data_IF_607596055268
#
_entry.id   IF_607596055268
#
_cell.length_a   1.000
_cell.length_b   1.000
_cell.length_c   1.000
_cell.angle_alpha   90.00
_cell.angle_beta   90.00
_cell.angle_gamma   90.00
#
_symmetry.space_group_name_H-M   'P 1'
#
loop_
_entity.id
_entity.type
_entity.pdbx_description
1 polymer ?
#
# COMPACT_ATOMS: atom_id res chain seq x y z
N UNK A 1 25.93 -27.79 31.78
CA UNK A 1 25.83 -26.23 31.47
C UNK A 1 25.97 -26.28 29.96
N UNK A 2 25.60 -26.68 29.36
CA UNK A 2 26.07 -26.56 27.80
C UNK A 2 25.35 -25.60 27.04
N UNK A 3 26.50 -24.19 26.69
CA UNK A 3 26.27 -23.20 25.94
C UNK A 3 26.04 -23.00 24.83
N UNK A 4 24.96 -23.40 24.44
CA UNK A 4 24.64 -23.70 23.15
C UNK A 4 25.06 -22.33 22.22
N UNK A 5 26.04 -22.03 21.47
CA UNK A 5 25.91 -21.41 20.47
C UNK A 5 25.27 -20.52 19.67
N UNK A 6 24.55 -19.34 19.86
CA UNK A 6 23.55 -19.26 18.94
C UNK A 6 24.20 -18.66 17.85
N UNK A 7 23.87 -19.67 17.11
CA UNK A 7 23.96 -19.64 15.68
C UNK A 7 23.17 -19.07 15.03
N UNK A 8 22.76 -18.69 14.56
CA UNK A 8 21.69 -17.77 13.77
C UNK A 8 20.73 -18.65 13.04
N UNK A 9 19.80 -19.03 13.72
CA UNK A 9 18.66 -19.89 13.52
C UNK A 9 17.63 -19.21 12.50
N UNK A 10 17.67 -18.95 11.12
CA UNK A 10 16.62 -18.37 10.34
C UNK A 10 15.72 -19.73 10.37
N UNK A 11 14.42 -19.21 10.40
CA UNK A 11 13.63 -20.67 10.20
C UNK A 11 13.36 -21.52 8.71
N UNK A 12 13.61 -22.14 8.36
CA UNK A 12 13.48 -22.55 7.09
C UNK A 12 11.75 -22.04 6.16
N UNK A 13 10.76 -22.42 7.47
CA UNK A 13 9.25 -22.12 6.93
C UNK A 13 8.91 -21.35 8.10
N UNK A 14 7.97 -20.44 7.63
CA UNK A 14 6.53 -20.17 8.80
C UNK A 14 5.47 -20.47 8.24
N UNK A 15 4.43 -20.74 9.22
CA UNK A 15 2.68 -20.82 8.85
C UNK A 15 2.22 -19.89 9.44
N UNK A 16 1.21 -19.11 8.20
CA UNK A 16 0.82 -18.43 7.89
C UNK A 16 -0.79 -19.10 8.65
N UNK A 17 -1.25 -18.63 10.04
CA UNK A 17 -2.18 -19.28 10.15
C UNK A 17 -3.83 -18.56 9.70
N UNK A 18 -3.48 -17.41 8.52
CA UNK A 18 -5.21 -17.16 8.39
C UNK A 18 -5.18 -16.03 9.34
N UNK A 19 -6.91 -15.90 9.67
CA UNK A 19 -7.59 -15.21 10.78
C UNK A 19 -7.78 -15.58 11.83
N UNK A 20 -7.08 -15.96 12.82
CA UNK A 20 -7.74 -16.29 13.92
C UNK A 20 -9.01 -16.61 14.30
N UNK A 21 -9.61 -17.71 14.77
CA UNK A 21 -11.19 -17.93 15.69
C UNK A 21 -12.33 -18.74 14.25
N UNK A 22 -11.71 -18.23 12.81
CA UNK A 22 -12.65 -17.78 11.44
C UNK A 22 -12.15 -19.04 11.02
N UNK A 23 -11.30 -20.08 11.16
CA UNK A 23 -10.91 -21.22 10.60
C UNK A 23 -11.93 -22.03 10.22
N UNK A 24 -13.23 -22.26 10.48
CA UNK A 24 -13.83 -22.46 9.75
C UNK A 24 -14.91 -21.88 9.03
N UNK A 25 -14.52 -20.65 9.04
CA UNK A 25 -15.49 -19.62 7.63
C UNK A 25 -14.43 -19.43 6.62
N UNK A 26 -13.03 -20.01 6.96
CA UNK A 26 -11.60 -19.46 5.24
C UNK A 26 -12.96 -20.00 4.43
N UNK A 27 -13.06 -21.16 3.98
CA UNK A 27 -13.45 -21.04 2.64
C UNK A 27 -14.83 -19.96 2.56
N UNK A 28 -15.52 -19.69 3.06
CA UNK A 28 -16.63 -18.46 2.39
C UNK A 28 -15.94 -16.94 2.86
N UNK A 29 -14.85 -16.85 3.48
CA UNK A 29 -13.98 -15.54 3.22
C UNK A 29 -13.60 -15.75 1.95
N UNK A 30 -12.83 -16.95 1.47
CA UNK A 30 -12.14 -16.71 0.45
C UNK A 30 -13.12 -16.46 -1.04
N UNK A 31 -14.43 -16.31 -1.14
CA UNK A 31 -15.22 -15.55 -1.61
C UNK A 31 -14.95 -13.49 -2.10
N UNK A 32 -15.30 -13.60 -1.77
CA UNK A 32 -14.92 -12.21 -1.50
C UNK A 32 -13.19 -11.49 -1.92
N UNK A 33 -12.29 -12.46 -1.15
CA UNK A 33 -11.00 -12.17 -1.83
C UNK A 33 -10.68 -12.65 -3.44
N UNK A 34 -11.86 -13.81 -4.03
CA UNK A 34 -11.20 -14.34 -5.19
C UNK A 34 -12.02 -13.18 -6.03
N UNK A 35 -13.18 -12.58 -5.75
CA UNK A 35 -13.62 -11.65 -6.58
C UNK A 35 -13.16 -10.20 -6.36
N UNK A 36 -12.42 -10.08 -5.70
CA UNK A 36 -11.79 -9.05 -5.03
C UNK A 36 -10.13 -9.23 -6.15
N UNK A 37 -9.77 -10.07 -6.17
CA UNK A 37 -8.43 -10.33 -6.95
C UNK A 37 -9.26 -10.35 -8.89
N UNK A 38 -10.38 -10.98 -8.88
CA UNK A 38 -10.84 -10.42 -10.23
C UNK A 38 -10.24 -9.49 -10.95
N UNK A 39 -11.33 -8.61 -10.05
CA UNK A 39 -11.56 -7.48 -10.28
C UNK A 39 -10.27 -6.41 -10.35
N UNK A 40 -9.69 -6.56 -9.46
CA UNK A 40 -7.89 -6.16 -9.26
C UNK A 40 -7.40 -6.44 -10.69
N UNK A 41 -6.95 -7.84 -10.99
CA UNK A 41 -6.28 -8.20 -11.94
C UNK A 41 -7.17 -7.57 -13.72
N UNK A 42 -8.32 -7.63 -13.68
CA UNK A 42 -9.32 -7.17 -14.53
C UNK A 42 -9.06 -6.25 -14.87
N UNK A 43 -9.72 -5.36 -13.62
CA UNK A 43 -9.53 -3.86 -13.68
C UNK A 43 -7.98 -3.36 -14.20
N UNK A 44 -7.03 -3.58 -13.25
CA UNK A 44 -5.68 -3.16 -13.62
C UNK A 44 -4.91 -3.44 -14.91
N UNK A 45 -5.60 -4.40 -15.53
CA UNK A 45 -5.25 -5.24 -16.93
C UNK A 45 -5.70 -4.66 -18.45
N UNK A 46 -6.80 -4.47 -17.48
CA UNK A 46 -7.72 -3.90 -19.05
C UNK A 46 -7.45 -2.48 -19.10
N UNK A 47 -7.48 -1.55 -18.05
CA UNK A 47 -7.08 -0.21 -18.20
C UNK A 47 -6.44 0.31 -18.99
N UNK A 48 -5.05 -0.07 -18.69
CA UNK A 48 -3.90 -0.20 -19.52
C UNK A 48 -4.22 0.16 -20.70
N UNK A 49 -4.69 -0.49 -21.49
CA UNK A 49 -5.65 -1.23 -22.72
C UNK A 49 -6.33 0.67 -23.00
N UNK A 50 -6.81 1.20 -22.55
CA UNK A 50 -7.66 2.10 -22.74
C UNK A 50 -6.94 3.43 -22.65
N UNK A 51 -5.92 3.42 -21.32
CA UNK A 51 -4.85 4.80 -21.11
C UNK A 51 -4.04 4.79 -22.06
N UNK A 52 -3.64 3.86 -22.96
CA UNK A 52 -2.54 4.11 -24.27
C UNK A 52 -2.99 4.66 -25.22
N UNK A 53 -4.36 5.13 -25.33
CA UNK A 53 -5.50 5.97 -26.34
C UNK A 53 -5.23 7.41 -25.24
N UNK A 54 -5.19 7.52 -24.04
CA UNK A 54 -5.58 8.78 -23.01
C UNK A 54 -4.19 9.43 -23.03
N UNK A 55 -2.93 8.86 -23.11
CA UNK A 55 -1.68 9.19 -22.69
C UNK A 55 -1.09 9.68 -21.40
N UNK A 56 -2.25 8.70 -20.17
CA UNK A 56 -2.00 9.30 -18.73
C UNK A 56 -0.69 8.26 -17.82
N UNK A 57 0.60 8.52 -18.76
CA UNK A 57 1.56 7.57 -17.80
C UNK A 57 1.29 7.48 -16.08
N UNK A 58 0.84 8.60 -15.58
CA UNK A 58 0.86 8.20 -13.71
C UNK A 58 0.10 7.07 -13.53
N UNK A 59 -1.30 7.19 -13.89
CA UNK A 59 -2.52 6.42 -14.25
C UNK A 59 -1.56 4.64 -14.35
N UNK A 60 -0.87 4.35 -15.45
CA UNK A 60 -0.21 3.19 -15.65
C UNK A 60 0.67 3.08 -14.78
N UNK A 61 1.21 4.03 -14.26
CA UNK A 61 2.51 3.55 -12.90
C UNK A 61 1.26 3.06 -11.80
N UNK A 62 0.07 3.92 -11.38
CA UNK A 62 -1.27 3.29 -9.86
C UNK A 62 -1.40 2.25 -10.49
N UNK A 63 -2.10 1.68 -11.74
CA UNK A 63 -2.42 0.46 -12.03
C UNK A 63 -1.60 -0.53 -11.60
N UNK A 64 -0.41 -0.75 -12.22
CA UNK A 64 0.83 -1.46 -12.20
C UNK A 64 0.99 -1.70 -10.85
N UNK A 65 1.14 -0.57 -10.12
CA UNK A 65 1.53 -0.49 -8.25
C UNK A 65 0.40 -1.47 -7.86
N UNK A 66 -0.92 -1.40 -7.82
CA UNK A 66 -2.03 -2.03 -7.43
C UNK A 66 -1.49 -3.48 -8.04
N UNK A 67 -1.68 -3.68 -9.07
CA UNK A 67 -1.69 -4.88 -9.71
C UNK A 67 -0.54 -6.20 -9.08
N UNK A 68 0.84 -5.17 -8.95
CA UNK A 68 1.97 -5.80 -7.64
C UNK A 68 1.82 -6.43 -6.45
N UNK A 69 0.96 -5.24 -5.72
CA UNK A 69 0.69 -5.58 -4.65
C UNK A 69 -0.69 -6.63 -4.19
N UNK A 70 -1.78 -6.31 -5.47
CA UNK A 70 -2.77 -7.54 -4.86
C UNK A 70 -1.97 -9.14 -5.64
N UNK A 71 -1.44 -9.08 -6.78
CA UNK A 71 -0.42 -10.43 -7.03
C UNK A 71 0.55 -10.97 -5.62
N UNK A 72 1.03 -9.85 -5.08
CA UNK A 72 1.84 -10.46 -3.86
C UNK A 72 1.41 -10.90 -2.75
N UNK A 73 -0.32 -10.65 -2.40
CA UNK A 73 -0.99 -11.01 -0.82
C UNK A 73 -1.76 -11.71 -1.72
N UNK A 74 -2.62 -11.02 -2.44
CA UNK A 74 -4.13 -12.29 -2.20
C UNK A 74 -3.69 -13.67 -3.33
N UNK A 75 -2.91 -14.35 -3.17
CA UNK A 75 -3.08 -15.44 -4.16
C UNK A 75 -2.47 -16.42 -2.93
N UNK A 76 -1.68 -15.55 -2.24
CA UNK A 76 -1.27 -16.64 -1.10
C UNK A 76 -2.02 -16.75 0.16
N UNK A 77 -3.30 -15.71 0.52
CA UNK A 77 -4.25 -15.73 1.24
C UNK A 77 -5.61 -16.30 0.81
N UNK A 78 -5.61 -16.65 -1.04
CA UNK A 78 -6.34 -17.82 -1.12
C UNK A 78 -5.79 -19.09 -1.24
N UNK A 79 -4.95 -19.41 -1.30
CA UNK A 79 -4.14 -20.62 -0.88
C UNK A 79 -4.43 -21.03 0.48
N UNK A 80 -4.21 -20.09 1.36
CA UNK A 80 -4.72 -20.34 2.81
C UNK A 80 -6.46 -20.85 3.17
N UNK A 81 -6.48 -19.94 2.25
CA UNK A 81 -8.48 -20.04 2.95
C UNK A 81 -9.26 -21.56 2.20
N UNK A 82 -8.38 -21.26 0.90
CA UNK A 82 -9.17 -22.72 0.03
C UNK A 82 -8.81 -23.81 -0.29
N UNK A 83 -6.96 -23.98 -0.10
CA UNK A 83 -6.79 -25.44 0.04
C UNK A 83 -5.54 -25.49 1.57
N UNK A 84 -5.85 -24.74 2.77
CA UNK A 84 -5.26 -24.70 3.69
C UNK A 84 -3.34 -25.02 3.68
N UNK A 85 -3.07 -24.57 2.52
CA UNK A 85 -1.23 -24.01 2.65
C UNK A 85 -1.16 -23.25 3.16
N UNK A 86 -0.74 -23.38 3.89
CA UNK A 86 -0.26 -22.20 5.46
C UNK A 86 1.30 -21.99 5.58
N UNK A 87 2.45 -22.66 5.07
CA UNK A 87 3.40 -22.81 4.88
C UNK A 87 3.78 -21.75 3.54
N UNK A 88 4.80 -21.14 3.98
CA UNK A 88 5.92 -20.16 3.52
C UNK A 88 6.83 -20.09 3.69
N UNK A 89 7.96 -20.17 2.81
CA UNK A 89 9.54 -20.22 3.03
C UNK A 89 10.23 -18.44 3.54
N UNK A 90 11.08 -19.26 4.25
CA UNK A 90 11.83 -17.31 4.59
C UNK A 90 12.29 -16.59 3.73
N UNK A 91 11.94 -17.20 2.95
CA UNK A 91 13.50 -15.78 1.98
C UNK A 91 12.07 -15.31 1.13
N UNK A 92 10.77 -16.32 0.52
CA UNK A 92 9.66 -15.94 -0.19
C UNK A 92 8.83 -14.66 0.56
N UNK A 93 9.01 -15.16 2.50
CA UNK A 93 7.97 -13.99 3.01
C UNK A 93 8.75 -12.65 2.95
N UNK A 94 9.61 -12.51 3.00
CA UNK A 94 10.98 -11.11 3.22
C UNK A 94 10.55 -11.02 1.86
N UNK A 95 10.88 -11.70 0.81
CA UNK A 95 10.56 -10.89 -0.59
C UNK A 95 8.78 -9.77 -0.87
N UNK A 96 7.90 -10.97 -0.14
CA UNK A 96 6.78 -10.08 -0.09
C UNK A 96 6.58 -9.17 0.83
N UNK A 97 7.18 -9.19 1.67
CA UNK A 97 7.43 -7.45 2.22
C UNK A 97 7.93 -6.93 1.46
N UNK A 98 9.10 -7.02 1.21
CA UNK A 98 9.69 -6.07 -0.23
C UNK A 98 8.33 -5.56 -1.02
N UNK A 99 7.83 -6.54 -1.88
CA UNK A 99 6.63 -5.48 -2.67
C UNK A 99 5.55 -5.02 -2.00
N UNK A 100 5.22 -5.69 -1.05
CA UNK A 100 4.01 -4.93 -0.29
C UNK A 100 4.46 -3.53 0.23
N UNK A 101 5.42 -2.83 0.64
CA UNK A 101 5.80 -2.29 1.33
C UNK A 101 6.06 -1.03 0.63
N UNK A 102 6.93 -1.82 -0.67
CA UNK A 102 7.80 -0.63 -2.17
C UNK A 102 6.27 -0.28 -2.63
N UNK A 103 5.67 -1.40 -2.58
CA UNK A 103 4.26 -0.98 -3.44
C UNK A 103 3.62 0.75 -2.98
N UNK A 104 3.16 0.34 -1.45
CA UNK A 104 2.67 0.98 -0.36
C UNK A 104 3.33 2.41 -0.60
N UNK A 105 4.60 2.48 -0.98
CA UNK A 105 5.84 4.00 -0.82
C UNK A 105 5.06 4.20 -2.47
N UNK A 106 4.90 3.59 -3.47
CA UNK A 106 4.89 3.74 -4.85
C UNK A 106 3.57 4.75 -5.16
N UNK A 107 2.20 3.54 -4.65
CA UNK A 107 1.00 3.97 -4.37
C UNK A 107 0.88 6.28 -3.31
N UNK A 108 1.84 6.24 -2.41
CA UNK A 108 1.86 7.53 -1.77
C UNK A 108 3.10 8.43 -2.37
N UNK A 109 3.60 8.26 -3.50
CA UNK A 109 4.34 9.14 -4.09
C UNK A 109 3.03 9.61 -5.53
N UNK A 110 2.39 8.41 -5.81
CA UNK A 110 1.35 8.99 -6.91
C UNK A 110 0.88 9.50 -6.66
N UNK A 111 -0.23 8.98 -5.89
CA UNK A 111 -0.88 10.41 -5.39
C UNK A 111 -0.37 11.72 -4.89
N UNK A 112 0.95 11.92 -4.34
CA UNK A 112 1.26 13.33 -4.61
C UNK A 112 1.40 13.46 -6.03
N UNK A 113 2.17 12.92 -7.02
CA UNK A 113 1.83 13.40 -8.38
C UNK A 113 0.45 13.57 -9.17
N UNK A 114 -0.41 12.62 -8.58
CA UNK A 114 -1.87 13.15 -9.05
C UNK A 114 -2.57 14.48 -8.33
N UNK A 115 -2.16 14.95 -7.42
CA UNK A 115 -2.30 16.26 -7.00
C UNK A 115 -1.74 17.26 -7.33
N UNK A 116 -0.29 17.24 -7.75
CA UNK A 116 0.55 18.39 -8.38
C UNK A 116 -0.06 18.41 -9.87
N UNK A 117 -0.41 17.05 -10.97
CA UNK A 117 -1.40 16.96 -12.04
C UNK A 117 -2.47 17.87 -11.81
N UNK A 118 -3.44 17.62 -10.74
CA UNK A 118 -4.57 18.82 -10.93
C UNK A 118 -4.42 20.18 -10.50
N UNK A 119 -3.28 20.40 -9.90
CA UNK A 119 -2.86 21.59 -9.22
C UNK A 119 -2.34 22.89 -10.44
N UNK A 120 -1.44 22.08 -11.57
CA UNK A 120 -1.03 22.25 -12.92
C UNK A 120 -2.33 22.46 -13.86
N UNK A 121 -3.27 21.64 -14.20
CA UNK A 121 -4.16 21.60 -14.59
C UNK A 121 -4.98 22.35 -14.06
N UNK A 122 -5.34 23.01 -13.57
CA UNK A 122 -6.26 24.08 -12.77
C UNK A 122 -5.64 25.07 -13.10
N UNK A 123 -4.39 25.69 -12.33
CA UNK A 123 -3.72 26.88 -12.10
C UNK A 123 -2.75 27.62 -13.50
N UNK A 124 -2.37 26.45 -14.32
CA UNK A 124 -1.63 26.71 -15.27
C UNK A 124 -2.19 25.54 -16.37
N UNK A 125 -3.45 25.92 -17.20
CA UNK A 125 -4.17 25.21 -17.96
C UNK A 125 -3.72 25.44 -19.24
N UNK A 126 -2.81 26.61 -19.63
CA UNK A 126 -2.12 27.27 -20.87
C UNK A 126 -0.88 26.77 -20.64
N UNK A 127 0.03 26.35 -20.13
CA UNK A 127 0.97 25.82 -20.01
C UNK A 127 0.96 24.33 -19.72
N UNK A 128 -0.30 23.40 -19.50
CA UNK A 128 -0.53 22.47 -18.64
C UNK A 128 0.85 21.40 -19.71
N UNK A 129 0.86 21.51 -21.13
CA UNK A 129 1.05 20.36 -21.80
C UNK A 129 3.17 20.82 -22.12
N UNK A 130 3.62 21.97 -21.35
CA UNK A 130 4.60 21.99 -21.49
C UNK A 130 5.49 22.11 -19.74
N UNK A 131 4.62 22.04 -18.66
CA UNK A 131 4.95 21.85 -17.52
C UNK A 131 5.07 20.09 -17.22
N UNK A 132 4.15 19.21 -17.32
CA UNK A 132 3.73 18.04 -17.64
C UNK A 132 3.99 17.01 -18.50
N UNK A 133 5.40 17.27 -18.86
CA UNK A 133 5.35 16.52 -20.14
C UNK A 133 5.44 15.07 -19.51
N UNK A 134 5.74 14.03 -20.38
CA UNK A 134 5.62 12.17 -19.79
C UNK A 134 7.00 12.13 -19.72
N UNK A 135 8.25 12.86 -20.12
CA UNK A 135 9.49 12.32 -19.69
C UNK A 135 9.63 13.22 -17.76
N UNK A 136 8.88 14.07 -17.69
CA UNK A 136 8.37 14.63 -16.43
C UNK A 136 8.25 14.03 -15.25
N UNK A 137 7.08 12.79 -15.95
CA UNK A 137 6.30 12.24 -15.33
C UNK A 137 7.15 10.70 -15.29
N UNK A 138 7.36 10.59 -16.51
CA UNK A 138 8.55 8.96 -15.89
C UNK A 138 9.69 9.44 -15.09
N UNK A 139 10.26 10.76 -15.03
CA UNK A 139 11.49 10.79 -13.66
C UNK A 139 10.66 11.06 -12.07
N UNK A 140 9.67 11.60 -12.04
CA UNK A 140 9.37 11.53 -11.29
C UNK A 140 8.72 10.61 -10.69
N UNK A 141 8.16 9.22 -11.52
CA UNK A 141 7.73 7.99 -11.27
C UNK A 141 8.98 7.32 -10.66
N UNK A 142 10.02 7.03 -11.05
CA UNK A 142 11.21 6.75 -10.64
C UNK A 142 12.32 6.77 -10.03
N UNK A 143 11.94 8.66 -9.45
CA UNK A 143 12.35 8.78 -8.30
C UNK A 143 11.13 8.14 -7.09
N UNK A 144 10.31 8.21 -7.09
CA UNK A 144 9.78 7.66 -6.23
C UNK A 144 9.47 5.89 -5.66
N UNK A 145 10.33 5.80 -7.13
CA UNK A 145 10.17 3.87 -7.04
C UNK A 145 11.85 3.84 -6.64
N UNK A 146 12.78 4.03 -6.67
CA UNK A 146 13.86 4.57 -6.44
C UNK A 146 13.88 5.03 -4.79
N UNK A 147 13.17 5.85 -4.58
CA UNK A 147 12.96 6.58 -2.82
C UNK A 147 12.58 5.39 -2.28
N UNK A 148 11.15 4.57 -2.63
CA UNK A 148 10.46 3.64 -1.76
C UNK A 148 11.86 2.07 -1.56
N UNK A 149 12.38 1.93 -2.85
CA UNK A 149 13.72 0.77 -3.06
C UNK A 149 14.57 1.09 -1.60
N UNK A 150 15.07 2.21 -2.18
CA UNK A 150 16.27 2.44 -1.01
C UNK A 150 15.95 2.33 0.41
N UNK A 151 14.38 2.92 0.71
CA UNK A 151 13.87 3.08 2.28
C UNK A 151 13.52 1.37 3.06
N UNK A 152 13.56 0.76 1.61
CA UNK A 152 12.95 -0.47 2.25
C UNK A 152 14.30 -1.75 1.92
N UNK A 153 15.17 -1.54 1.08
CA UNK A 153 16.12 -2.03 1.21
C UNK A 153 16.84 -2.74 2.97
N UNK A 154 17.49 -1.40 3.69
CA UNK A 154 18.17 -1.74 4.62
C UNK A 154 16.82 -2.07 5.93
N UNK A 155 15.28 -1.90 5.78
CA UNK A 155 14.36 -2.37 6.52
C UNK A 155 14.87 -3.88 6.74
N UNK A 156 14.52 -4.49 5.00
CA UNK A 156 14.30 -6.32 5.15
C UNK A 156 16.22 -6.84 5.38
N UNK A 157 17.08 -6.06 5.11
CA UNK A 157 18.61 -6.65 6.27
C UNK A 157 18.43 -6.26 7.74
N UNK A 158 18.09 -5.47 8.11
CA UNK A 158 17.37 -5.82 9.63
C UNK A 158 16.28 -6.51 10.12
N UNK A 159 15.81 -6.89 9.29
CA UNK A 159 14.66 -7.50 9.44
C UNK A 159 15.39 -9.37 9.65
N UNK A 160 16.32 -9.30 8.35
CA UNK A 160 17.14 -10.72 8.01
C UNK A 160 17.89 -11.19 9.43
N UNK A 161 18.47 -10.14 9.75
CA UNK A 161 19.03 -10.23 10.87
C UNK A 161 18.92 -10.87 12.06
N UNK A 162 17.78 -10.77 12.25
CA UNK A 162 16.75 -11.09 13.72
C UNK A 162 17.05 -12.57 13.81
N UNK A 163 17.81 -12.98 15.67
CA UNK A 163 17.54 -14.39 15.44
C UNK A 163 15.91 -14.82 15.69
N UNK A 164 15.68 -15.78 14.97
CA UNK A 164 14.08 -16.59 15.26
C UNK A 164 13.93 -17.45 16.07
N UNK A 165 13.37 -17.46 17.15
CA UNK A 165 13.41 -18.31 18.06
C UNK A 165 12.35 -18.73 19.18
N UNK A 166 11.29 -17.68 18.98
CA UNK A 166 10.06 -17.59 20.03
C UNK A 166 9.18 -19.21 19.21
N UNK A 167 8.77 -18.75 17.77
CA UNK A 167 7.69 -19.38 17.07
C UNK A 167 8.07 -18.86 15.58
N UNK A 168 7.14 -20.26 14.67
CA UNK A 168 7.09 -19.93 12.98
C UNK A 168 6.02 -19.54 12.84
N UNK A 169 5.11 -19.53 13.70
CA UNK A 169 3.42 -19.02 13.71
C UNK A 169 3.61 -17.98 12.98
N UNK A 170 2.48 -17.04 12.35
CA UNK A 170 2.41 -16.21 11.90
C UNK A 170 0.95 -15.63 12.14
N UNK A 171 0.34 -15.16 13.11
CA UNK A 171 -1.44 -14.94 12.85
C UNK A 171 -1.69 -14.05 11.54
N UNK A 172 -1.47 -13.92 10.34
CA UNK A 172 -2.08 -13.26 9.40
C UNK A 172 -2.31 -13.97 7.95
N UNK A 173 -2.66 -13.53 7.07
CA UNK A 173 -3.07 -13.80 6.13
C UNK A 173 -2.02 -13.73 4.98
N UNK A 174 -0.86 -12.74 5.11
CA UNK A 174 0.32 -12.17 4.24
C UNK A 174 1.32 -12.05 5.23
N UNK A 175 2.77 -12.07 5.14
CA UNK A 175 3.86 -11.77 5.72
C UNK A 175 3.52 -10.07 5.88
N UNK A 176 3.82 -10.10 7.41
CA UNK A 176 4.19 -8.88 7.74
C UNK A 176 4.98 -8.53 8.49
N UNK A 177 5.91 -7.08 8.64
CA UNK A 177 6.78 -6.82 8.97
C UNK A 177 6.92 -7.07 10.21
N UNK A 178 6.25 -6.67 11.25
CA UNK A 178 5.87 -6.47 12.77
C UNK A 178 5.59 -7.60 13.27
N UNK A 179 4.71 -8.22 12.30
CA UNK A 179 4.30 -9.93 12.97
C UNK A 179 5.39 -10.50 12.98
N UNK A 180 6.38 -10.74 11.77
CA UNK A 180 7.70 -11.40 11.79
C UNK A 180 8.69 -10.95 12.92
N UNK A 181 8.76 -9.60 12.91
CA UNK A 181 9.78 -9.44 14.26
C UNK A 181 9.49 -9.32 15.52
N UNK A 182 8.25 -9.83 15.80
CA UNK A 182 7.76 -10.38 17.02
C UNK A 182 8.31 -11.83 17.16
N UNK A 183 8.28 -12.38 16.39
CA UNK A 183 8.89 -13.88 16.67
C UNK A 183 10.16 -14.12 17.00
N UNK A 184 10.90 -13.13 16.72
CA UNK A 184 12.46 -13.13 17.00
C UNK A 184 12.71 -13.21 18.40
N UNK A 185 13.81 -13.13 19.37
CA UNK A 185 14.41 -13.68 20.79
C UNK A 185 15.17 -12.44 20.51
N UNK A 186 15.48 -11.66 19.83
CA UNK A 186 16.28 -10.45 19.84
C UNK A 186 15.87 -8.92 20.02
N UNK A 187 16.58 -8.13 20.02
CA UNK A 187 16.21 -6.42 19.97
C UNK A 187 15.81 -5.90 19.06
N UNK A 188 14.39 -6.04 18.66
CA UNK A 188 13.67 -5.68 17.80
C UNK A 188 13.39 -3.81 17.50
N UNK A 189 13.72 -3.23 18.13
CA UNK A 189 14.06 -1.85 18.70
C UNK A 189 14.67 -0.95 17.45
N UNK A 190 15.49 -1.62 16.71
CA UNK A 190 16.04 -1.26 15.61
C UNK A 190 15.08 -1.47 14.35
N UNK A 191 14.06 -2.25 14.20
CA UNK A 191 13.17 -2.67 13.74
C UNK A 191 12.03 -1.57 13.35
N UNK A 192 11.47 -1.14 15.03
CA UNK A 192 10.38 -0.87 15.28
C UNK A 192 10.79 0.74 14.63
N UNK A 193 12.21 1.37 15.64
CA UNK A 193 12.44 2.93 15.29
C UNK A 193 12.73 3.25 13.80
N UNK A 194 13.55 1.97 13.00
CA UNK A 194 13.64 2.55 11.38
C UNK A 194 11.96 2.62 10.69
N UNK A 195 11.10 1.60 11.13
CA UNK A 195 9.98 1.46 10.87
C UNK A 195 9.25 2.75 10.98
N UNK A 196 9.68 3.22 12.43
CA UNK A 196 8.23 4.50 12.67
C UNK A 196 9.06 5.84 11.42
N UNK A 197 10.78 5.96 11.50
CA UNK A 197 11.16 6.87 11.00
C UNK A 197 10.16 7.71 9.70
N UNK A 198 10.25 5.98 8.87
CA UNK A 198 10.26 6.01 7.65
C UNK A 198 8.61 5.75 7.30
N UNK A 199 7.73 5.55 8.41
CA UNK A 199 6.25 5.76 8.12
C UNK A 199 6.45 6.98 8.23
N UNK A 200 6.62 7.89 9.65
CA UNK A 200 6.43 9.37 9.88
C UNK A 200 6.80 10.33 8.80
N UNK A 201 7.91 10.11 8.21
CA UNK A 201 8.52 10.83 7.46
C UNK A 201 8.03 10.91 5.71
N UNK A 202 7.82 9.98 5.56
CA UNK A 202 6.99 9.73 3.86
C UNK A 202 5.70 10.34 4.43
N UNK A 203 4.65 9.66 5.11
CA UNK A 203 3.36 9.64 4.91
C UNK A 203 3.27 11.41 5.21
N UNK A 204 3.81 11.76 6.44
CA UNK A 204 3.39 13.02 6.76
C UNK A 204 4.09 14.48 5.17
N UNK A 205 5.23 13.68 5.07
CA UNK A 205 5.87 14.72 3.64
C UNK A 205 4.78 14.67 2.63
N UNK A 206 4.24 13.67 2.05
CA UNK A 206 3.26 13.24 0.99
C UNK A 206 2.17 13.80 1.05
N UNK A 207 1.50 13.82 2.34
CA UNK A 207 0.25 14.53 3.05
C UNK A 207 0.43 16.23 3.16
N UNK A 208 1.70 16.34 3.41
CA UNK A 208 2.05 17.98 3.28
C UNK A 208 1.64 18.40 1.85
N UNK A 209 2.25 18.06 1.21
CA UNK A 209 2.46 17.97 -0.25
C UNK A 209 0.85 18.25 -0.61
N UNK A 210 0.24 16.75 -0.82
CA UNK A 210 -1.33 16.63 -1.18
C UNK A 210 -2.10 18.06 -0.49
N UNK A 211 -1.90 18.44 0.49
CA UNK A 211 -2.53 19.29 1.25
C UNK A 211 -2.50 20.96 0.62
N UNK A 212 -1.17 21.13 0.66
CA UNK A 212 -0.83 22.17 -0.03
C UNK A 212 -1.07 22.28 -1.74
N UNK A 213 -1.50 21.25 -2.20
CA UNK A 213 -1.46 21.38 -3.68
C UNK A 213 -3.35 21.29 -3.85
N UNK A 214 -3.92 20.58 -3.29
CA UNK A 214 -5.49 21.27 -2.64
C UNK A 214 -5.70 22.36 -2.29
N UNK A 215 -5.30 23.18 -1.32
CA UNK A 215 -5.50 24.23 -1.14
C UNK A 215 -5.37 25.37 -1.96
N UNK A 216 -3.51 25.19 -2.98
CA UNK A 216 -3.80 26.07 -4.04
C UNK A 216 -4.54 26.35 -4.85
N UNK A 217 -5.52 24.57 -5.54
CA UNK A 217 -6.31 24.52 -6.38
C UNK A 217 -7.79 25.15 -5.47
N UNK A 218 -8.22 24.87 -4.90
CA UNK A 218 -9.18 25.17 -3.87
C UNK A 218 -9.09 27.25 -4.08
N UNK A 219 -8.16 27.61 -3.64
CA UNK A 219 -7.57 29.46 -3.80
C UNK A 219 -7.81 29.68 -5.30
N UNK A 220 -7.38 28.80 -6.20
CA UNK A 220 -7.27 29.53 -7.69
C UNK A 220 -8.77 29.76 -8.10
N UNK A 221 -9.49 28.25 -7.68
CA UNK A 221 -10.74 27.96 -7.95
C UNK A 221 -12.25 29.24 -7.77
N UNK A 222 -11.46 29.20 -6.54
CA UNK A 222 -12.15 30.74 -5.60
C UNK A 222 -12.05 31.80 -6.35
N UNK A 223 -10.87 31.96 -6.74
CA UNK A 223 -10.68 33.58 -7.26
C UNK A 223 -10.90 33.11 -9.01
N UNK A 224 -11.28 32.49 -9.43
CA UNK A 224 -11.76 32.48 -11.07
C UNK A 224 -13.44 32.57 -11.55
N UNK A 225 -14.10 33.18 -10.58
CA UNK A 225 -15.47 33.54 -10.78
C UNK A 225 -16.47 32.68 -11.54
N UNK A 226 -16.15 31.77 -12.46
CA UNK A 226 -16.98 31.03 -12.71
C UNK A 226 -17.95 30.13 -12.12
N UNK A 227 -19.46 29.83 -12.92
CA UNK A 227 -20.24 29.24 -11.90
C UNK A 227 -20.10 27.66 -11.57
N UNK A 228 -19.49 27.17 -13.09
CA UNK A 228 -19.07 25.52 -13.14
C UNK A 228 -17.85 25.37 -12.83
N UNK A 229 -16.96 25.89 -12.71
CA UNK A 229 -15.54 25.42 -12.57
C UNK A 229 -15.26 24.98 -10.85
N UNK A 230 -15.83 25.83 -10.14
CA UNK A 230 -15.62 25.11 -8.72
C UNK A 230 -16.33 23.83 -8.35
N UNK A 231 -17.38 23.56 -8.82
CA UNK A 231 -17.95 22.30 -8.27
C UNK A 231 -17.41 20.73 -9.19
N UNK A 232 -16.47 20.90 -10.12
CA UNK A 232 -16.00 20.28 -10.86
C UNK A 232 -14.09 19.94 -9.63
N UNK A 233 -13.90 21.43 -9.62
CA UNK A 233 -12.50 21.11 -8.66
C UNK A 233 -12.74 20.55 -7.28
N UNK A 234 -13.98 20.75 -6.68
CA UNK A 234 -14.20 20.77 -5.59
C UNK A 234 -14.43 19.33 -5.31
N UNK A 235 -15.15 18.25 -6.65
CA UNK A 235 -15.42 16.92 -6.63
C UNK A 235 -13.73 16.04 -6.97
N UNK A 236 -13.29 16.94 -7.34
CA UNK A 236 -11.97 16.69 -7.51
C UNK A 236 -10.95 16.27 -6.48
N UNK A 237 -11.14 17.41 -5.36
CA UNK A 237 -10.23 17.50 -4.28
C UNK A 237 -10.93 16.32 -3.54
N UNK A 238 -12.48 16.61 -3.05
CA UNK A 238 -13.14 15.40 -2.41
C UNK A 238 -12.25 13.98 -3.02
N UNK A 239 -12.56 13.87 -4.34
CA UNK A 239 -12.10 12.22 -4.25
C UNK A 239 -10.63 11.83 -3.92
N UNK A 240 -9.80 13.05 -4.15
CA UNK A 240 -8.30 12.71 -3.55
C UNK A 240 -8.44 12.29 -2.28
N UNK A 241 -8.72 13.30 -1.42
CA UNK A 241 -9.24 13.36 0.24
C UNK A 241 -9.63 11.90 0.57
N UNK A 242 -10.82 11.41 -0.12
CA UNK A 242 -11.60 10.07 -0.13
C UNK A 242 -10.22 9.08 -0.29
N UNK A 243 -9.26 8.92 -1.58
CA UNK A 243 -8.95 7.93 -1.25
C UNK A 243 -7.45 8.15 -0.75
N UNK A 244 -7.16 8.89 -0.16
CA UNK A 244 -6.20 8.89 0.63
C UNK A 244 -6.42 8.53 2.16
N UNK A 245 -7.59 8.86 2.58
CA UNK A 245 -8.25 8.70 3.64
C UNK A 245 -8.69 7.26 3.74
N UNK A 246 -9.35 6.34 2.60
CA UNK A 246 -9.63 5.40 2.81
C UNK A 246 -8.29 4.30 2.36
N UNK A 247 -7.47 4.89 1.80
CA UNK A 247 -5.84 4.01 2.00
C UNK A 247 -4.74 4.10 3.08
N UNK A 248 -5.05 5.31 3.58
CA UNK A 248 -4.31 5.71 4.94
C UNK A 248 -4.79 5.45 6.38
N UNK A 249 -6.17 5.48 6.53
CA UNK A 249 -6.15 4.76 7.50
C UNK A 249 -6.52 2.76 8.55
N UNK A 250 -6.63 2.45 7.45
CA UNK A 250 -6.51 1.34 7.94
C UNK A 250 -5.12 1.22 7.88
N UNK A 251 -4.02 1.42 6.97
CA UNK A 251 -2.82 1.17 7.52
C UNK A 251 -2.51 2.08 8.81
N UNK A 252 -2.68 3.06 9.02
CA UNK A 252 -2.36 3.97 10.35
C UNK A 252 -2.80 3.22 11.26
N UNK A 253 -4.50 2.52 11.27
CA UNK A 253 -4.91 1.61 12.72
C UNK A 253 -4.34 0.58 12.39
N UNK A 254 -3.61 -0.01 11.22
CA UNK A 254 -2.72 -1.31 11.68
C UNK A 254 -1.37 -1.15 12.55
N UNK A 255 -0.87 0.12 12.22
CA UNK A 255 0.56 0.18 12.53
C UNK A 255 0.23 0.82 14.06
N UNK A 256 -0.64 1.51 14.83
CA UNK A 256 -1.21 1.74 15.95
C UNK A 256 -1.22 0.78 16.61
N UNK A 257 -1.74 -0.70 16.23
CA UNK A 257 -2.25 -1.08 16.90
C UNK A 257 -1.01 -2.32 17.11
N UNK A 258 -0.41 -2.23 15.84
CA UNK A 258 0.82 -3.23 16.05
C UNK A 258 1.59 -2.32 17.46
N UNK A 259 1.63 -1.00 17.17
CA UNK A 259 2.68 -0.77 18.46
C UNK A 259 2.27 -0.39 19.84
N UNK A 260 1.08 -0.13 19.79
CA UNK A 260 0.79 0.00 20.92
C UNK A 260 -0.73 -0.93 21.47
N UNK A 261 0.10 -1.96 21.35
CA UNK A 261 -0.61 -3.07 21.19
C UNK A 261 -1.52 -3.53 23.05
N UNK A 262 -2.66 -2.41 22.94
CA UNK A 262 -3.29 -2.43 24.27
C UNK A 262 -4.31 -3.83 24.04
N UNK A 263 -4.08 -4.45 25.39
CA UNK A 263 -5.14 -5.94 25.09
C UNK A 263 -6.27 -5.93 25.07
N UNK A 264 -6.63 -4.87 24.32
CA UNK A 264 -8.50 -4.45 23.87
C UNK A 264 -8.86 -4.63 22.69
N UNK A 265 -7.91 -4.93 21.92
CA UNK A 265 -8.39 -5.20 20.32
C UNK A 265 -7.72 -6.47 19.96
N UNK A 266 -8.87 -7.84 19.84
CA UNK A 266 -8.39 -9.03 18.87
C UNK A 266 -7.54 -9.05 17.99
N UNK A 267 -6.89 -9.73 17.66
CA UNK A 267 -6.50 -10.06 16.84
C UNK A 267 -7.21 -10.33 15.15
N UNK A 268 -8.62 -11.16 15.48
CA UNK A 268 -9.07 -11.68 14.33
C UNK A 268 -9.60 -9.69 13.51
N UNK A 269 -10.13 -9.14 14.66
CA UNK A 269 -10.38 -7.47 13.80
C UNK A 269 -8.93 -7.02 13.75
N UNK A 270 -7.95 -7.01 13.98
CA UNK A 270 -6.68 -6.36 13.29
C UNK A 270 -6.29 -6.97 11.77
N UNK A 271 -6.39 -8.31 11.88
CA UNK A 271 -6.02 -8.78 10.47
C UNK A 271 -7.08 -8.85 9.95
N UNK A 272 -8.55 -8.67 9.68
CA UNK A 272 -9.69 -7.89 8.98
C UNK A 272 -9.14 -6.72 8.41
N UNK A 273 -9.16 -6.02 9.46
CA UNK A 273 -8.92 -4.42 9.00
C UNK A 273 -7.08 -4.34 7.98
N UNK A 274 -6.50 -5.34 8.20
CA UNK A 274 -5.35 -5.63 7.54
C UNK A 274 -5.63 -5.81 5.95
N UNK A 275 -6.42 -6.82 6.16
CA UNK A 275 -7.03 -7.00 4.88
C UNK A 275 -7.59 -5.93 4.44
N UNK A 276 -8.39 -5.63 4.73
CA UNK A 276 -9.85 -4.36 4.16
C UNK A 276 -8.59 -3.03 3.48
N UNK A 277 -7.34 -3.22 3.89
CA UNK A 277 -6.31 -2.33 3.09
C UNK A 277 -5.93 -2.23 2.00
N UNK A 278 -6.62 -4.17 1.61
CA UNK A 278 -6.62 -4.31 0.23
C UNK A 278 -7.90 -4.08 -0.60
N UNK A 279 -8.87 -3.50 0.32
CA UNK A 279 -9.86 -3.30 -0.92
C UNK A 279 -10.28 -1.94 -1.36
N UNK A 280 -9.22 -1.19 -1.12
CA UNK A 280 -9.18 0.35 -2.09
C UNK A 280 -8.25 0.37 -3.53
N UNK A 281 -7.23 -0.65 -2.81
CA UNK A 281 -6.62 -0.99 -3.97
C UNK A 281 -7.22 -1.52 -5.40
N UNK A 282 -8.53 -2.39 -4.85
CA UNK A 282 -8.98 -3.00 -5.98
C UNK A 282 -10.42 -1.81 -7.05
N UNK A 283 -10.63 -0.99 -5.92
CA UNK A 283 -12.10 0.02 -6.23
C UNK A 283 -10.92 1.30 -7.25
N UNK A 284 -9.56 1.04 -7.21
CA UNK A 284 -9.04 2.28 -7.71
C UNK A 284 -8.83 2.59 -9.10
N UNK A 285 -9.13 1.44 -9.90
CA UNK A 285 -9.48 1.14 -11.28
C UNK A 285 -10.86 1.80 -11.33
N UNK A 286 -11.26 1.60 -10.42
CA UNK A 286 -13.16 1.79 -11.34
C UNK A 286 -13.47 3.34 -10.53
N UNK A 287 -12.72 3.71 -9.68
CA UNK A 287 -13.24 5.30 -9.56
C UNK A 287 -12.34 6.00 -9.98
N UNK A 288 -11.06 5.45 -10.60
CA UNK A 288 -10.43 6.79 -11.59
C UNK A 288 -10.51 6.59 -13.03
N UNK A 289 -11.60 5.40 -13.18
CA UNK A 289 -11.43 5.01 -14.30
C UNK A 289 -12.99 5.54 -14.86
N UNK A 290 -13.98 5.22 -14.18
CA UNK A 290 -14.99 6.62 -14.32
C UNK A 290 -15.10 7.84 -14.44
N UNK A 291 -13.88 8.42 -13.52
CA UNK A 291 -13.64 9.53 -13.76
C UNK A 291 -12.91 10.37 -14.87
N UNK A 292 -11.83 10.02 -15.68
CA UNK A 292 -11.44 9.70 -17.03
C UNK A 292 -12.66 10.15 -18.12
N UNK A 293 -13.47 9.56 -17.99
CA UNK A 293 -14.84 9.88 -18.94
C UNK A 293 -15.71 11.53 -18.59
N UNK A 294 -15.36 11.50 -17.38
CA UNK A 294 -16.23 12.68 -17.17
C UNK A 294 -15.00 14.24 -17.41
N UNK A 295 -14.14 14.11 -18.04
CA UNK A 295 -13.17 15.58 -18.02
C UNK A 295 -13.00 15.48 -19.61
#
# INVERSE_FOLDING_TARGET
>A
MIIMNQTDVTPALFILNGIPKLEGTHMWISFPFSSMYVVAVAGNCGLPYFICYEDSLYLAMFYLTDLVMCSSTIPKALCIFLFHLKEIGFEKCLIQIFFILTSTRMESGIFMLMALDHYVAICYSLHYSTILTNPIIAKVGLATFLRGVLLIIPFIFITRRLPYCRSNVIHHTYCDHMSIAKLSCGNIKANVIYGLIVAFLIRNLDILCITISCTMVLQAVISLSSADTPQKAFSTCTAHICAIVCSYSPAFFCFFXNHFRSHTVPASCHIILANLYLLPLTMNPIVYGMKTKQI
#
